data_IF_761508896133
#
_entry.id   IF_761508896133
#
_cell.length_a   1.000
_cell.length_b   1.000
_cell.length_c   1.000
_cell.angle_alpha   90.00
_cell.angle_beta   90.00
_cell.angle_gamma   90.00
#
_symmetry.space_group_name_H-M   'P 1'
#
loop_
_entity.id
_entity.type
_entity.pdbx_description
1 polymer ?
#
# COMPACT_ATOMS: atom_id res chain seq x y z
N UNK A 1 16.53 -14.97 1.75
CA UNK A 1 16.19 -14.48 0.67
C UNK A 1 14.48 -14.80 0.66
N UNK A 2 13.27 -14.90 0.59
CA UNK A 2 12.07 -15.18 0.71
C UNK A 2 11.75 -15.45 -0.95
N UNK A 3 11.03 -16.73 -1.26
CA UNK A 3 10.67 -17.06 -2.50
C UNK A 3 9.34 -15.82 -2.93
N UNK A 4 8.70 -14.75 -2.50
CA UNK A 4 8.32 -13.77 -2.30
C UNK A 4 9.08 -12.26 -2.74
N UNK A 5 10.03 -12.29 -1.79
CA UNK A 5 11.39 -11.20 -2.14
C UNK A 5 11.71 -11.54 -3.87
N UNK A 6 11.88 -12.57 -3.87
CA UNK A 6 12.26 -12.87 -5.54
C UNK A 6 11.37 -12.44 -6.40
N UNK A 7 9.36 -12.81 -6.11
CA UNK A 7 9.30 -12.50 -6.86
C UNK A 7 8.66 -10.77 -7.42
N UNK A 8 8.83 -10.04 -6.01
CA UNK A 8 8.69 -8.41 -5.84
C UNK A 8 10.09 -8.23 -7.38
N UNK A 9 11.15 -8.87 -6.76
CA UNK A 9 12.18 -8.18 -7.59
C UNK A 9 12.39 -8.52 -9.25
N UNK A 10 11.58 -9.74 -9.65
CA UNK A 10 11.25 -9.66 -11.15
C UNK A 10 10.29 -8.45 -11.25
N UNK A 11 9.29 -8.39 -10.37
CA UNK A 11 8.42 -7.48 -10.86
C UNK A 11 8.87 -5.99 -10.94
N UNK A 12 9.61 -5.39 -9.72
CA UNK A 12 10.59 -4.31 -10.42
C UNK A 12 11.37 -4.37 -11.43
N UNK A 13 12.04 -5.63 -11.57
CA UNK A 13 12.76 -5.69 -13.13
C UNK A 13 12.25 -4.96 -14.54
N UNK A 14 10.53 -5.62 -14.57
CA UNK A 14 9.57 -5.73 -15.27
C UNK A 14 9.50 -3.87 -15.46
N UNK A 15 9.09 -3.51 -14.36
CA UNK A 15 8.59 -2.10 -14.40
C UNK A 15 10.10 -1.16 -14.55
N UNK A 16 11.18 -1.55 -14.59
CA UNK A 16 12.25 -0.56 -14.81
C UNK A 16 12.56 -0.79 -16.47
N UNK A 17 12.08 -1.58 -16.89
CA UNK A 17 12.29 -1.81 -18.41
C UNK A 17 10.87 -0.84 -18.69
N UNK A 18 10.02 -0.58 -18.35
CA UNK A 18 9.32 0.28 -19.02
C UNK A 18 9.31 1.79 -18.71
N UNK A 19 10.48 2.38 -17.46
CA UNK A 19 10.64 3.86 -17.18
C UNK A 19 12.00 4.29 -18.10
N UNK A 20 10.86 5.94 -18.86
CA UNK A 20 12.31 6.19 -19.39
C UNK A 20 13.03 6.53 -18.13
N UNK A 21 14.16 7.35 -19.18
CA UNK A 21 15.34 8.10 -18.25
C UNK A 21 14.48 9.28 -17.48
N UNK A 22 13.63 10.36 -18.29
CA UNK A 22 13.20 10.84 -17.42
C UNK A 22 12.63 10.71 -15.97
N UNK A 23 11.46 9.43 -16.55
CA UNK A 23 11.18 8.94 -15.07
C UNK A 23 11.84 8.67 -14.47
N UNK A 24 13.12 8.20 -14.67
CA UNK A 24 14.02 7.40 -13.69
C UNK A 24 14.72 8.68 -12.79
N UNK A 25 14.78 9.32 -12.93
CA UNK A 25 15.37 10.55 -12.34
C UNK A 25 14.19 11.20 -11.73
N UNK A 26 13.11 11.63 -12.58
CA UNK A 26 12.07 11.96 -11.47
C UNK A 26 11.75 11.18 -9.98
N UNK A 27 11.63 9.71 -10.09
CA UNK A 27 11.75 8.91 -9.47
C UNK A 27 12.57 8.64 -8.13
N UNK A 28 13.86 9.04 -8.55
CA UNK A 28 14.84 9.06 -7.94
C UNK A 28 14.53 10.23 -7.11
N UNK A 29 14.87 11.64 -7.76
CA UNK A 29 14.24 12.80 -6.95
C UNK A 29 13.25 12.26 -6.10
N UNK A 30 12.08 11.76 -6.14
CA UNK A 30 10.84 11.45 -5.00
C UNK A 30 11.39 10.78 -4.22
N UNK A 31 11.97 9.66 -4.39
CA UNK A 31 12.85 8.65 -3.41
C UNK A 31 13.59 9.54 -2.72
N UNK A 32 14.33 10.07 -3.15
CA UNK A 32 15.01 11.33 -1.86
C UNK A 32 16.49 10.42 -1.11
N UNK A 33 17.46 11.74 -0.99
CA UNK A 33 18.88 11.06 -0.57
C UNK A 33 18.72 10.45 0.80
N UNK A 34 17.82 10.30 1.71
CA UNK A 34 17.98 9.38 2.80
C UNK A 34 17.52 7.90 2.33
N UNK A 35 17.15 7.87 1.13
CA UNK A 35 16.80 6.29 0.74
C UNK A 35 17.10 5.61 -0.40
N UNK A 36 18.48 6.57 -1.04
CA UNK A 36 19.26 6.28 -2.04
C UNK A 36 21.00 6.37 -1.56
N UNK A 37 21.76 5.18 -1.67
CA UNK A 37 23.08 5.52 -0.94
C UNK A 37 23.60 6.60 -1.38
N UNK A 38 24.32 7.60 -0.81
CA UNK A 38 25.28 8.70 -1.79
C UNK A 38 25.88 8.46 -3.24
N UNK A 39 26.79 7.06 -2.78
CA UNK A 39 27.28 6.44 -4.47
C UNK A 39 26.66 6.13 -5.63
N UNK A 40 25.17 6.12 -5.78
CA UNK A 40 24.20 5.98 -6.70
C UNK A 40 23.77 7.55 -7.01
N UNK A 41 23.45 8.76 -5.75
CA UNK A 41 23.09 9.69 -6.10
C UNK A 41 24.44 10.80 -6.80
N UNK A 42 25.83 10.41 -6.33
CA UNK A 42 27.07 10.51 -7.24
C UNK A 42 27.11 10.65 -8.59
N UNK A 43 26.69 8.95 -8.55
CA UNK A 43 26.63 8.18 -10.34
C UNK A 43 25.33 9.50 -10.80
N UNK A 44 24.23 9.31 -10.48
CA UNK A 44 23.26 10.24 -11.20
C UNK A 44 23.51 11.53 -11.57
N UNK A 45 24.58 12.42 -10.41
CA UNK A 45 24.89 13.67 -10.90
C UNK A 45 25.93 13.62 -12.17
N UNK A 46 26.58 12.43 -11.91
CA UNK A 46 27.56 13.04 -13.05
C UNK A 46 27.35 12.26 -14.54
N UNK A 47 26.63 11.36 -14.48
CA UNK A 47 26.13 10.62 -15.71
C UNK A 47 24.55 10.51 -16.05
N UNK A 48 23.93 11.22 -15.00
CA UNK A 48 22.53 11.51 -15.79
C UNK A 48 21.52 10.48 -15.85
N UNK A 49 22.08 9.01 -15.02
CA UNK A 49 21.47 7.83 -15.10
C UNK A 49 21.02 7.29 -14.17
N UNK A 50 20.18 6.66 -13.42
CA UNK A 50 19.59 6.01 -12.60
C UNK A 50 19.64 4.89 -12.82
N UNK A 51 20.61 4.28 -11.76
CA UNK A 51 20.90 2.57 -11.87
C UNK A 51 19.65 1.93 -10.65
N UNK A 52 18.82 2.61 -11.18
CA UNK A 52 17.18 1.61 -10.53
C UNK A 52 17.42 0.72 -10.04
N UNK A 53 17.80 -0.70 -10.64
CA UNK A 53 18.22 -1.50 -9.79
C UNK A 53 19.12 -1.68 -8.58
N UNK A 54 19.67 -0.71 -8.44
CA UNK A 54 20.50 -0.92 -7.15
C UNK A 54 19.75 0.00 -6.36
N UNK A 55 18.99 1.25 -6.70
CA UNK A 55 17.86 1.98 -5.48
C UNK A 55 17.10 0.80 -5.56
N UNK A 56 16.46 0.13 -6.21
CA UNK A 56 15.70 -0.86 -6.19
C UNK A 56 16.01 -2.04 -4.92
N UNK A 57 17.25 -2.30 -5.30
CA UNK A 57 17.84 -3.10 -3.85
C UNK A 57 18.36 -2.36 -2.68
N UNK A 58 18.38 -0.71 -2.34
CA UNK A 58 18.69 -0.04 -1.51
C UNK A 58 16.97 -0.22 -0.48
N UNK A 59 16.21 0.32 -1.10
CA UNK A 59 15.01 0.47 -0.86
C UNK A 59 14.30 -0.86 -0.50
N UNK A 60 15.01 -2.26 -0.73
CA UNK A 60 14.71 -3.50 -0.10
C UNK A 60 15.59 -3.57 1.26
N UNK A 61 16.99 -3.36 0.77
CA UNK A 61 17.60 -2.95 2.21
C UNK A 61 17.35 -2.30 3.51
N UNK A 62 16.58 -1.26 2.95
CA UNK A 62 16.28 -0.23 4.41
C UNK A 62 14.86 -1.06 4.47
N UNK A 63 14.23 -2.03 4.20
CA UNK A 63 12.77 -2.21 4.46
C UNK A 63 11.76 -1.26 3.74
N UNK A 64 11.83 -0.33 3.15
CA UNK A 64 10.95 0.85 2.54
C UNK A 64 10.36 -0.03 1.57
N UNK A 65 10.38 -0.81 1.00
CA UNK A 65 9.57 -2.01 0.13
C UNK A 65 9.19 -3.34 0.24
N UNK A 66 8.39 -3.96 0.76
CA UNK A 66 8.63 -5.42 0.73
C UNK A 66 7.28 -5.74 -0.41
N UNK A 67 6.70 -7.06 -0.08
CA UNK A 67 5.65 -7.87 -1.20
C UNK A 67 4.28 -7.58 -0.24
N UNK A 68 4.59 -6.77 1.21
CA UNK A 68 3.27 -6.67 1.99
C UNK A 68 3.29 -5.40 2.07
N UNK A 69 4.23 -4.70 1.52
CA UNK A 69 4.43 -3.02 1.77
C UNK A 69 5.23 -2.75 0.19
N UNK A 70 4.40 -2.26 -0.83
CA UNK A 70 4.48 -1.80 -1.81
C UNK A 70 4.06 0.23 -2.27
N UNK A 71 2.88 0.10 -0.70
CA UNK A 71 2.74 1.52 -1.20
C UNK A 71 3.51 2.73 -1.32
N UNK A 72 4.44 2.85 -0.54
CA UNK A 72 5.77 3.81 -0.89
C UNK A 72 5.99 3.78 -2.41
N UNK A 73 6.03 2.99 -2.91
CA UNK A 73 6.32 2.75 -4.28
C UNK A 73 5.80 3.45 -5.03
N UNK A 74 4.38 2.84 -4.95
CA UNK A 74 3.05 3.09 -5.86
C UNK A 74 2.29 4.31 -5.85
N UNK A 75 2.44 5.39 -4.36
CA UNK A 75 2.94 6.70 -4.48
C UNK A 75 3.55 7.74 -5.08
N UNK A 76 5.07 6.94 -5.70
CA UNK A 76 5.95 7.34 -5.69
C UNK A 76 5.77 7.52 -7.78
N UNK A 77 5.34 6.28 -8.15
CA UNK A 77 5.17 6.14 -9.31
C UNK A 77 3.82 6.93 -9.59
N UNK A 78 2.51 7.03 -8.78
CA UNK A 78 1.89 8.32 -9.24
C UNK A 78 2.11 9.50 -8.73
N UNK A 79 3.12 9.78 -8.53
CA UNK A 79 3.84 11.38 -8.45
C UNK A 79 4.16 11.55 -9.81
N UNK A 80 4.95 10.62 -10.28
CA UNK A 80 5.05 10.75 -11.77
C UNK A 80 4.33 10.60 -12.83
N UNK A 81 3.16 10.50 -12.62
CA UNK A 81 2.24 10.37 -13.48
C UNK A 81 2.35 8.80 -14.71
N UNK A 82 2.91 7.83 -13.82
CA UNK A 82 3.21 6.16 -14.11
C UNK A 82 2.07 5.80 -13.35
N UNK A 83 0.98 5.30 -13.82
CA UNK A 83 -0.46 5.45 -12.98
C UNK A 83 -0.16 3.79 -13.62
N UNK A 84 -0.23 3.37 -15.09
CA UNK A 84 -0.04 2.14 -15.42
C UNK A 84 0.79 1.29 -14.27
N UNK A 85 2.40 1.61 -14.07
CA UNK A 85 3.10 0.52 -13.51
C UNK A 85 2.40 1.09 -12.06
N UNK A 86 1.96 2.16 -11.32
CA UNK A 86 1.46 1.74 -9.99
C UNK A 86 0.43 0.95 -10.04
N UNK A 87 -0.69 0.44 -11.13
CA UNK A 87 -1.62 -0.10 -11.05
C UNK A 87 -1.14 -1.47 -11.09
N UNK A 88 -0.28 -2.05 -11.75
CA UNK A 88 0.76 -3.22 -12.44
C UNK A 88 1.09 -4.06 -10.76
N UNK A 89 1.96 -2.34 -10.12
CA UNK A 89 2.32 -3.31 -8.97
C UNK A 89 1.52 -3.14 -7.85
N UNK A 90 0.42 -2.72 -7.85
CA UNK A 90 -1.00 -2.41 -7.05
C UNK A 90 -2.00 -4.74 -7.15
N UNK A 91 -1.95 -4.88 -8.57
CA UNK A 91 -2.33 -6.24 -8.83
C UNK A 91 -1.65 -7.27 -8.47
N UNK A 92 -0.63 -6.70 -8.26
CA UNK A 92 0.42 -7.97 -8.11
C UNK A 92 0.72 -8.41 -6.31
N UNK A 93 0.59 -6.98 -5.74
CA UNK A 93 0.84 -7.30 -4.96
C UNK A 93 -0.37 -6.84 -4.16
N UNK A 94 -1.18 -7.44 -3.75
CA UNK A 94 -2.83 -7.51 -3.36
C UNK A 94 -2.40 -7.12 -1.83
N UNK A 95 -3.04 -5.54 -1.40
CA UNK A 95 -2.33 -5.03 -0.15
C UNK A 95 -3.06 -6.11 0.56
N UNK A 96 -2.47 -6.42 1.87
CA UNK A 96 -3.27 -7.20 3.21
C UNK A 96 -4.73 -6.53 3.18
N UNK A 97 -5.57 -7.23 3.01
CA UNK A 97 -6.90 -6.16 3.06
C UNK A 97 -7.49 -5.78 4.24
N UNK A 98 -6.73 -4.63 4.64
CA UNK A 98 -7.23 -3.58 5.80
C UNK A 98 -9.23 -3.71 5.38
N UNK A 99 -9.76 -5.00 5.65
CA UNK A 99 -11.22 -4.67 6.02
C UNK A 99 -11.43 -4.24 7.83
N UNK A 100 -11.02 -3.10 7.72
CA UNK A 100 -12.32 -2.31 8.16
C UNK A 100 -13.42 -0.95 7.48
N UNK A 101 -13.83 -2.00 6.97
CA UNK A 101 -15.67 -1.98 6.69
C UNK A 101 -16.18 -2.16 7.99
N UNK A 102 -16.50 -2.06 9.27
CA UNK A 102 -17.69 -2.47 9.90
C UNK A 102 -18.48 -2.70 9.16
N UNK A 103 -19.02 -3.46 9.24
CA UNK A 103 -20.66 -3.55 8.96
C UNK A 103 -21.37 -2.47 9.99
N UNK A 104 -21.50 -1.31 9.46
CA UNK A 104 -22.45 -0.72 10.43
C UNK A 104 -23.98 -1.54 10.31
N UNK A 105 -24.16 -2.50 11.31
CA UNK A 105 -25.13 -3.57 11.57
C UNK A 105 -25.98 -1.87 11.89
N UNK A 106 -27.32 -1.54 10.80
CA UNK A 106 -28.22 -0.77 10.95
C UNK A 106 -29.05 -1.68 11.43
N UNK A 107 -29.27 -1.61 13.17
CA UNK A 107 -30.25 -2.50 13.50
C UNK A 107 -31.54 -1.20 13.95
N UNK A 108 -32.17 -2.05 12.82
CA UNK A 108 -33.29 -1.59 12.48
C UNK A 108 -34.36 -2.33 13.70
N UNK A 109 -34.61 -1.53 14.20
CA UNK A 109 -35.47 -1.81 15.56
C UNK A 109 -37.06 -2.16 15.23
N UNK A 110 -37.13 -3.51 14.60
CA UNK A 110 -38.40 -4.23 14.67
C UNK A 110 -38.70 -4.65 15.61
N UNK A 111 -39.27 -4.30 17.31
CA UNK A 111 -39.60 -5.14 18.29
C UNK A 111 -40.99 -5.42 17.63
N UNK A 112 -41.38 -6.60 17.60
CA UNK A 112 -42.14 -7.56 17.79
C UNK A 112 -43.01 -7.15 18.78
N UNK A 113 -44.32 -6.76 18.51
CA UNK A 113 -45.21 -6.96 19.27
C UNK A 113 -45.98 -8.62 19.78
N UNK A 114 -45.21 -9.06 21.48
CA UNK A 114 -45.91 -9.94 21.21
C UNK A 114 -46.12 -9.99 23.23
N UNK A 115 -47.31 -9.80 23.23
CA UNK A 115 -48.38 -10.16 24.01
C UNK A 115 -47.96 -10.46 25.67
N UNK A 116 -47.91 -10.18 26.57
CA UNK A 116 -47.89 -10.68 27.42
C UNK A 116 -48.83 -10.11 28.52
N UNK A 117 -49.67 -11.06 28.77
CA UNK A 117 -50.64 -10.88 30.00
C UNK A 117 -50.16 -11.65 31.28
N UNK A 118 -50.85 -10.79 32.33
CA UNK A 118 -51.11 -10.79 33.98
C UNK A 118 -49.39 -10.90 34.91
N UNK A 119 -49.32 -9.88 35.63
CA UNK A 119 -50.16 -10.22 36.82
C UNK A 119 -49.26 -9.02 37.90
N UNK A 120 -49.90 -8.01 38.47
CA UNK A 120 -49.58 -7.53 40.18
C UNK A 120 -49.74 -6.09 40.48
N UNK A 121 -50.32 -5.71 40.41
CA UNK A 121 -50.78 -4.51 41.22
C UNK A 121 -51.70 -4.76 42.62
N UNK A 122 -51.46 -5.20 43.98
CA UNK A 122 -52.44 -5.55 44.69
C UNK A 122 -52.47 -4.15 45.02
N UNK A 123 -53.91 -3.48 45.06
CA UNK A 123 -54.15 -2.20 45.85
C UNK A 123 -54.56 -3.45 47.05
N UNK A 124 -54.37 -2.78 48.35
CA UNK A 124 -55.07 -3.63 49.82
C UNK A 124 -55.26 -2.01 50.30
N UNK A 125 -57.08 -2.07 50.55
CA UNK A 125 -57.86 -1.21 51.48
C UNK A 125 -58.20 -1.47 52.53
N UNK A 126 -58.42 -1.56 53.74
CA UNK A 126 -59.36 -1.51 54.90
C UNK A 126 -60.21 -0.14 54.87
#
# INVERSE_FOLDING_TARGET
MTRSDFKLRTLLLEIDRHLTNVDRQRLCFLIGCEDVPRRLLDIIAKDGSAPMTDIWEALFDRRKITINNVNYLIERLGKIERLDLAELLKNYCPLPFSLSATPSTETRSQTTQRTTMSELFNYHDP
#
